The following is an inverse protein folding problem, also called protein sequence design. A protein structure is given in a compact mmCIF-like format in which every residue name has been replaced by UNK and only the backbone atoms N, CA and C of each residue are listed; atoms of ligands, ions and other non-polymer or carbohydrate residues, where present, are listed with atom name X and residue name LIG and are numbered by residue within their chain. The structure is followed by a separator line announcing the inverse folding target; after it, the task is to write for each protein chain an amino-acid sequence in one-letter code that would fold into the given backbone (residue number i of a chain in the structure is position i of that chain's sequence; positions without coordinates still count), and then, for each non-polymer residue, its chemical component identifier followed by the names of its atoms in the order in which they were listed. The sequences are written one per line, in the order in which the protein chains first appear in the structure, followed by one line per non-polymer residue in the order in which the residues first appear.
data_IF_392038786600
#
_entry.id   IF_392038786600
#
_cell.length_a   1.000
_cell.length_b   1.000
_cell.length_c   1.000
_cell.angle_alpha   90.00
_cell.angle_beta   90.00
_cell.angle_gamma   90.00
#
_symmetry.space_group_name_H-M   'P 1'
#
loop_
_entity.id
_entity.type
_entity.pdbx_description
1 polymer ?
#
# COMPACT_ATOMS: atom_id res chain seq x y z
N UNK A 1 -32.05 -23.13 9.72
CA UNK A 1 -30.58 -21.98 10.78
C UNK A 1 -30.00 -21.33 9.20
N UNK A 2 -29.96 -20.62 8.87
CA UNK A 2 -29.91 -20.11 7.42
C UNK A 2 -28.22 -19.67 7.97
N UNK A 3 -27.14 -20.58 7.34
CA UNK A 3 -25.71 -19.50 7.28
C UNK A 3 -25.71 -18.69 6.28
N UNK A 4 -26.02 -17.47 6.36
CA UNK A 4 -25.84 -16.38 5.78
C UNK A 4 -24.63 -16.11 5.02
N UNK A 5 -24.16 -17.16 4.27
CA UNK A 5 -23.11 -16.43 2.81
C UNK A 5 -22.82 -14.93 2.87
N UNK A 6 -21.94 -14.69 3.82
CA UNK A 6 -21.27 -12.68 3.19
C UNK A 6 -20.86 -13.39 2.12
N UNK A 7 -21.05 -12.46 1.17
CA UNK A 7 -20.36 -13.12 -0.12
C UNK A 7 -19.48 -11.73 0.10
N UNK A 8 -17.89 -12.33 0.18
CA UNK A 8 -17.09 -11.24 0.27
C UNK A 8 -17.19 -10.16 -0.91
N UNK A 9 -16.60 -8.85 -0.23
CA UNK A 9 -16.72 -7.83 -1.28
C UNK A 9 -16.35 -8.05 -2.63
N UNK A 10 -15.82 -7.70 -3.39
CA UNK A 10 -15.26 -7.85 -4.96
C UNK A 10 -14.35 -6.50 -5.03
N UNK A 11 -14.06 -6.22 -4.23
CA UNK A 11 -13.61 -4.65 -4.34
C UNK A 11 -12.66 -4.22 -2.66
N UNK A 12 -11.69 -3.27 -2.96
CA UNK A 12 -11.18 -3.14 -1.38
C UNK A 12 -11.68 -2.41 -0.87
N UNK A 13 -12.21 -1.95 0.05
CA UNK A 13 -12.91 -0.80 0.82
C UNK A 13 -11.54 -0.39 1.97
N UNK A 14 -11.99 0.51 2.38
CA UNK A 14 -11.49 1.47 3.12
C UNK A 14 -12.71 2.20 4.08
N UNK A 15 -12.34 2.10 5.58
CA UNK A 15 -13.33 3.25 6.27
C UNK A 15 -13.32 4.59 6.23
N UNK A 16 -14.70 5.50 6.20
CA UNK A 16 -15.34 6.69 6.22
C UNK A 16 -13.63 7.30 6.99
N UNK A 17 -13.39 7.09 8.61
CA UNK A 17 -12.47 7.78 9.23
C UNK A 17 -10.79 7.39 8.90
N UNK A 18 -10.40 6.92 8.06
CA UNK A 18 -9.05 7.10 7.16
C UNK A 18 -9.10 8.17 6.18
N UNK A 19 -10.64 8.60 5.74
CA UNK A 19 -10.83 9.81 4.75
C UNK A 19 -11.43 11.13 5.27
N UNK A 20 -11.52 10.67 6.56
CA UNK A 20 -12.60 11.93 7.45
C UNK A 20 -11.84 13.20 7.29
N UNK A 21 -10.68 13.28 7.38
CA UNK A 21 -9.64 14.77 7.01
C UNK A 21 -9.67 15.30 5.52
N UNK A 22 -10.08 14.63 4.90
CA UNK A 22 -10.60 15.12 3.51
C UNK A 22 -12.00 16.20 3.29
N UNK A 23 -12.64 16.19 4.13
CA UNK A 23 -13.82 17.45 4.35
C UNK A 23 -12.87 18.93 5.05
N UNK A 24 -12.30 18.70 6.34
CA UNK A 24 -11.77 20.01 6.68
C UNK A 24 -10.65 20.82 6.15
N UNK A 25 -10.22 19.18 5.28
CA UNK A 25 -9.03 20.34 4.10
C UNK A 25 -9.60 20.75 3.50
N UNK A 26 -10.51 20.30 2.44
CA UNK A 26 -11.03 21.24 1.31
C UNK A 26 -11.77 22.88 2.08
N UNK A 27 -12.41 22.75 3.10
CA UNK A 27 -12.96 23.84 3.08
C UNK A 27 -11.41 24.94 3.76
N UNK A 28 -10.27 24.48 4.32
CA UNK A 28 -9.68 25.32 4.34
C UNK A 28 -9.02 25.90 3.34
N UNK A 29 -9.01 24.99 2.07
CA UNK A 29 -8.85 25.48 0.61
C UNK A 29 -9.62 26.18 -0.07
N UNK A 30 -10.97 26.39 0.61
CA UNK A 30 -12.17 27.49 0.13
C UNK A 30 -12.84 26.67 -0.94
N UNK A 31 -12.78 24.69 -0.73
CA UNK A 31 -14.00 24.74 -2.09
C UNK A 31 -14.64 23.74 -0.97
N UNK A 32 -16.09 23.57 -1.48
CA UNK A 32 -17.05 23.10 -0.77
C UNK A 32 -16.92 21.87 -1.05
N UNK A 33 -17.10 20.80 0.39
CA UNK A 33 -17.03 19.15 0.58
C UNK A 33 -18.11 18.93 -0.31
N UNK A 34 -19.33 19.62 0.09
CA UNK A 34 -19.85 18.10 -0.41
C UNK A 34 -20.45 18.34 -1.79
N UNK A 35 -19.91 19.36 -2.64
CA UNK A 35 -20.43 19.36 -3.80
C UNK A 35 -18.92 18.58 -4.26
N UNK A 36 -17.65 18.64 -3.73
CA UNK A 36 -16.36 17.35 -4.58
C UNK A 36 -16.83 16.10 -3.92
N UNK A 37 -17.50 15.83 -2.77
CA UNK A 37 -18.34 14.53 -2.81
C UNK A 37 -19.01 14.15 -3.83
N UNK A 38 -20.04 14.91 -4.14
CA UNK A 38 -21.54 14.47 -5.45
C UNK A 38 -20.30 14.43 -6.39
N UNK A 39 -19.11 15.35 -6.86
CA UNK A 39 -18.53 15.14 -8.73
C UNK A 39 -17.56 13.85 -8.17
N UNK A 40 -17.07 13.22 -7.05
CA UNK A 40 -16.77 12.39 -6.88
C UNK A 40 -17.31 10.68 -6.34
N UNK A 41 -19.06 10.32 -6.90
CA UNK A 41 -20.08 9.98 -6.78
C UNK A 41 -19.90 9.23 -5.44
N UNK A 42 -19.72 10.20 -4.45
CA UNK A 42 -20.01 9.94 -3.20
C UNK A 42 -21.04 10.77 -2.48
N UNK A 43 -22.12 9.86 -1.63
CA UNK A 43 -23.41 10.91 -1.36
C UNK A 43 -22.63 11.15 0.37
N UNK A 44 -23.02 12.71 0.54
CA UNK A 44 -22.56 13.33 2.00
C UNK A 44 -22.63 12.85 3.32
N UNK A 45 -23.80 11.67 2.96
CA UNK A 45 -24.43 10.97 3.94
C UNK A 45 -23.49 9.85 4.41
N UNK A 46 -22.37 9.56 3.63
CA UNK A 46 -21.72 8.43 4.14
C UNK A 46 -20.78 8.78 5.08
N UNK A 47 -20.44 10.61 5.04
CA UNK A 47 -19.17 10.63 5.88
C UNK A 47 -19.98 10.55 7.30
N UNK A 48 -21.03 10.59 7.60
CA UNK A 48 -21.65 10.89 8.75
C UNK A 48 -20.99 9.73 9.93
N UNK A 49 -21.08 8.50 9.51
CA UNK A 49 -20.68 7.69 10.36
C UNK A 49 -18.97 7.34 9.91
N UNK A 50 -17.85 7.27 10.71
CA UNK A 50 -16.59 6.86 10.49
C UNK A 50 -16.43 5.70 10.12
N UNK A 51 -17.36 5.09 10.67
CA UNK A 51 -17.08 3.20 10.44
C UNK A 51 -18.04 3.14 8.95
N UNK A 52 -18.38 3.60 8.04
CA UNK A 52 -18.73 3.31 6.87
C UNK A 52 -17.89 2.76 6.36
N UNK A 53 -18.04 1.88 5.12
CA UNK A 53 -16.88 1.46 3.95
C UNK A 53 -17.26 2.18 2.92
N UNK A 54 -16.41 2.85 2.26
CA UNK A 54 -15.87 3.33 1.12
C UNK A 54 -15.41 2.78 0.16
N UNK A 55 -15.84 2.28 -1.12
CA UNK A 55 -14.88 1.69 -1.92
C UNK A 55 -13.46 2.49 -2.64
N UNK A 56 -12.55 1.41 -2.34
CA UNK A 56 -11.15 2.32 -2.14
C UNK A 56 -11.28 3.17 -3.00
N UNK A 57 -11.01 2.53 -4.82
CA UNK A 57 -11.39 3.51 -5.90
C UNK A 57 -12.07 4.68 -5.73
N UNK A 58 -13.36 5.06 -5.13
CA UNK A 58 -13.95 6.17 -4.80
C UNK A 58 -13.22 7.07 -4.08
N UNK A 59 -12.28 6.52 -3.39
CA UNK A 59 -11.44 7.70 -2.73
C UNK A 59 -10.07 7.96 -3.50
N UNK A 60 -10.13 7.19 -4.24
CA UNK A 60 -8.89 7.21 -5.17
C UNK A 60 -9.73 8.85 -6.49
N UNK A 61 -10.61 8.37 -6.96
CA UNK A 61 -11.36 9.36 -7.81
C UNK A 61 -11.86 10.92 -6.73
N UNK A 62 -12.21 10.44 -5.52
CA UNK A 62 -12.59 11.74 -5.10
C UNK A 62 -11.14 12.58 -4.25
N UNK A 63 -10.30 11.91 -4.83
CA UNK A 63 -8.84 12.63 -4.82
C UNK A 63 -8.30 13.25 -5.49
N UNK A 64 -8.71 12.72 -6.86
CA UNK A 64 -9.08 13.55 -8.09
C UNK A 64 -9.68 14.55 -8.25
N UNK A 65 -10.78 14.81 -7.60
CA UNK A 65 -11.67 15.55 -7.40
C UNK A 65 -11.14 17.30 -6.47
N UNK A 66 -10.58 16.37 -5.52
CA UNK A 66 -10.10 17.73 -4.84
C UNK A 66 -8.67 18.26 -5.33
N UNK A 67 -8.33 17.80 -5.91
CA UNK A 67 -7.23 18.11 -6.52
C UNK A 67 -7.29 19.44 -7.43
N UNK A 68 -8.59 18.95 -8.55
CA UNK A 68 -9.30 19.61 -8.94
C UNK A 68 -9.71 20.80 -8.84
N UNK A 69 -10.88 20.62 -7.44
CA UNK A 69 -11.23 21.87 -7.20
C UNK A 69 -10.64 22.63 -6.37
N UNK A 70 -9.43 22.42 -5.96
CA UNK A 70 -8.32 23.43 -4.91
C UNK A 70 -7.16 23.63 -5.92
N UNK A 71 -7.04 23.51 -6.56
CA UNK A 71 -5.29 23.46 -7.57
C UNK A 71 -3.80 23.30 -6.56
N UNK A 72 -4.49 22.22 -5.72
CA UNK A 72 -3.42 21.83 -4.69
C UNK A 72 -2.71 20.58 -5.24
N UNK A 73 -1.53 20.13 -5.46
CA UNK A 73 -0.57 18.85 -6.09
C UNK A 73 -0.33 18.21 -5.03
N UNK A 74 -0.24 19.10 -3.26
CA UNK A 74 0.22 18.65 -1.95
C UNK A 74 -1.32 18.17 -1.42
N UNK A 75 -2.45 18.00 -1.69
CA UNK A 75 -3.69 17.50 -1.26
C UNK A 75 -3.21 16.80 -0.12
N UNK A 76 -3.20 15.85 -0.85
CA UNK A 76 -2.99 14.17 -0.10
C UNK A 76 -1.71 14.52 1.30
N UNK A 77 -1.23 15.19 0.75
CA UNK A 77 0.09 15.79 1.94
C UNK A 77 -0.45 16.06 3.10
N UNK A 78 -1.79 17.66 3.25
CA UNK A 78 -2.18 18.16 3.72
C UNK A 78 -3.22 17.19 4.37
N UNK A 79 -3.88 16.66 3.77
CA UNK A 79 -4.91 15.52 4.77
C UNK A 79 -4.09 14.93 5.73
N UNK A 80 -3.08 13.96 4.84
CA UNK A 80 -2.27 13.20 6.14
C UNK A 80 -1.37 13.69 7.36
N UNK A 81 -1.12 15.33 7.01
CA UNK A 81 -0.62 16.44 8.29
C UNK A 81 -1.50 16.47 9.13
N UNK A 82 -3.34 16.29 8.73
CA UNK A 82 -3.90 16.37 9.71
C UNK A 82 -4.25 15.20 10.46
N UNK A 83 -3.74 14.31 9.97
CA UNK A 83 -4.33 12.74 10.89
C UNK A 83 -3.12 12.47 11.64
N UNK A 84 -3.91 11.67 12.73
CA UNK A 84 -3.07 10.66 13.31
C UNK A 84 -3.65 9.50 14.03
N UNK A 85 -3.23 8.88 14.93
CA UNK A 85 -3.49 7.37 15.31
C UNK A 85 -4.51 6.91 15.07
N UNK A 86 -5.53 8.15 15.81
CA UNK A 86 -7.42 7.91 16.55
C UNK A 86 -7.55 7.63 14.40
N UNK A 87 -6.77 8.20 13.99
CA UNK A 87 -7.75 7.83 12.23
C UNK A 87 -7.50 6.79 11.54
N UNK A 88 -6.72 5.37 11.84
CA UNK A 88 -6.76 4.23 11.71
C UNK A 88 -7.43 3.43 13.21
N UNK A 89 -8.58 3.86 13.72
CA UNK A 89 -9.32 3.62 14.86
C UNK A 89 -8.59 2.12 15.54
N UNK A 90 -8.77 1.20 16.10
CA UNK A 90 -8.23 0.30 17.11
C UNK A 90 -7.07 0.16 16.71
N UNK A 91 -6.88 -0.22 15.31
CA UNK A 91 -5.17 -0.33 15.51
C UNK A 91 -4.07 0.88 15.69
N UNK A 92 -4.34 1.53 15.47
CA UNK A 92 -3.65 2.96 16.08
C UNK A 92 -4.03 3.15 17.61
N UNK A 93 -5.23 2.74 18.44
CA UNK A 93 -4.98 2.89 19.61
C UNK A 93 -4.62 1.90 20.30
N UNK A 94 -4.33 0.36 19.71
CA UNK A 94 -3.28 -0.29 20.17
C UNK A 94 -2.08 0.10 20.21
N UNK A 95 -1.60 0.45 19.06
CA UNK A 95 -0.10 1.00 18.71
C UNK A 95 -0.16 2.02 19.76
N UNK A 96 -0.70 2.84 19.94
CA UNK A 96 -0.33 3.78 21.15
C UNK A 96 0.47 3.28 22.54
N UNK A 97 -0.25 2.22 22.74
CA UNK A 97 -0.14 1.49 24.00
C UNK A 97 1.33 -0.08 23.81
N UNK A 98 2.06 -0.33 22.65
CA UNK A 98 2.70 -1.29 22.61
C UNK A 98 3.61 -1.09 23.34
N UNK A 99 4.94 -2.03 23.53
CA UNK A 99 5.67 -2.37 24.51
C UNK A 99 6.96 -1.43 23.52
N UNK A 100 7.46 -1.43 22.36
CA UNK A 100 8.39 -1.16 21.74
C UNK A 100 7.40 -0.31 20.37
N UNK A 101 8.79 0.68 19.85
CA UNK A 101 8.30 0.72 18.07
C UNK A 101 7.90 -0.02 17.39
N UNK A 102 8.92 -0.61 17.58
CA UNK A 102 8.59 -1.96 16.95
C UNK A 102 7.42 -2.81 16.85
N UNK A 103 7.24 -3.08 17.58
CA UNK A 103 5.26 -3.53 18.45
C UNK A 103 4.48 -2.97 17.64
N UNK A 104 4.72 -1.28 17.78
CA UNK A 104 3.51 -0.47 17.67
C UNK A 104 3.48 -0.66 15.80
N UNK A 105 4.33 -0.34 15.37
CA UNK A 105 4.83 -0.92 13.43
C UNK A 105 4.18 -2.22 13.65
N UNK A 106 4.51 -3.36 14.19
CA UNK A 106 4.33 -4.49 13.46
C UNK A 106 2.48 -4.57 13.87
N UNK A 107 2.03 -4.08 15.21
CA UNK A 107 0.55 -3.69 14.75
C UNK A 107 -0.09 -3.39 14.09
N UNK A 108 0.76 -2.00 13.78
CA UNK A 108 -0.05 -1.16 12.16
C UNK A 108 -0.17 -2.25 10.95
N UNK A 109 1.16 -2.93 10.56
CA UNK A 109 1.30 -3.75 9.86
C UNK A 109 0.35 -4.92 9.56
N UNK A 110 0.24 -5.45 10.85
CA UNK A 110 -1.06 -6.69 11.03
C UNK A 110 -2.02 -6.79 10.57
N UNK A 111 -2.76 -5.67 11.28
CA UNK A 111 -4.00 -4.98 11.53
C UNK A 111 -4.59 -3.96 10.56
N UNK A 112 -3.43 -2.87 9.60
CA UNK A 112 -4.69 -2.27 8.87
C UNK A 112 -5.90 -2.62 8.22
N UNK A 113 -5.80 -3.56 7.68
CA UNK A 113 -6.60 -4.59 6.83
C UNK A 113 -8.23 -4.35 7.52
N UNK A 114 -8.45 -4.12 9.13
CA UNK A 114 -9.41 -4.06 9.62
C UNK A 114 -9.54 -2.46 9.14
N UNK A 115 -9.15 -1.81 9.04
CA UNK A 115 -10.42 0.02 8.18
C UNK A 115 -9.41 -0.17 7.06
N UNK A 116 -8.48 -0.42 6.34
CA UNK A 116 -8.46 -0.19 4.30
C UNK A 116 -7.65 -2.04 4.38
N UNK A 117 -8.32 -2.33 2.88
CA UNK A 117 -8.22 -3.38 2.40
C UNK A 117 -7.15 -3.44 1.29
N UNK A 118 -6.99 -1.85 0.51
CA UNK A 118 -6.72 -1.68 -0.61
C UNK A 118 -5.44 -1.43 -0.19
N UNK A 119 -4.81 -1.72 0.97
CA UNK A 119 -3.30 -1.50 0.88
C UNK A 119 -2.68 -2.25 1.97
N UNK A 120 -0.77 -2.05 1.88
CA UNK A 120 -0.31 -3.10 3.13
C UNK A 120 0.87 -2.32 3.51
N UNK A 121 1.16 -2.38 4.55
CA UNK A 121 2.43 -1.94 5.02
C UNK A 121 3.20 -2.91 5.81
N UNK A 122 4.31 -2.19 5.86
CA UNK A 122 5.92 -3.36 5.95
C UNK A 122 6.97 -2.97 6.54
N UNK A 123 7.48 -3.19 7.92
CA UNK A 123 8.43 -3.15 8.32
C UNK A 123 10.01 -3.74 7.85
N UNK A 124 11.03 -3.58 7.44
CA UNK A 124 12.38 -4.08 6.95
C UNK A 124 13.20 -3.18 7.90
N UNK A 125 14.14 -4.04 8.30
CA UNK A 125 15.57 -3.42 9.00
C UNK A 125 16.38 -4.12 7.95
N UNK A 126 17.58 -3.18 7.83
CA UNK A 126 18.51 -3.26 7.49
C UNK A 126 20.20 -3.00 7.98
N UNK A 127 20.80 -3.88 8.56
CA UNK A 127 21.87 -3.65 9.46
C UNK A 127 21.23 -2.55 10.53
N UNK A 128 22.25 -1.20 10.32
CA UNK A 128 21.43 0.33 11.11
C UNK A 128 20.05 0.83 10.87
N UNK A 129 19.72 0.63 9.45
CA UNK A 129 18.69 1.37 8.82
C UNK A 129 17.38 0.72 8.86
N UNK A 130 16.05 1.14 9.46
CA UNK A 130 14.90 0.24 9.23
C UNK A 130 14.38 1.53 7.93
N UNK A 131 13.07 0.72 7.61
CA UNK A 131 12.35 1.52 6.43
C UNK A 131 10.57 0.77 6.80
N UNK A 132 9.38 2.02 7.01
CA UNK A 132 8.28 1.47 7.02
C UNK A 132 7.55 1.85 5.91
N UNK A 133 7.24 0.91 5.05
CA UNK A 133 6.63 1.01 3.79
C UNK A 133 5.09 1.17 3.92
N UNK A 134 4.31 1.99 2.81
CA UNK A 134 3.09 1.90 2.32
C UNK A 134 2.78 1.45 1.02
N UNK A 135 2.05 0.31 0.25
CA UNK A 135 2.07 0.11 -0.67
C UNK A 135 0.53 0.05 -0.91
N UNK A 136 -0.28 0.83 -2.17
CA UNK A 136 -1.72 0.71 -2.28
C UNK A 136 -1.72 -0.53 -3.34
N UNK A 137 -2.14 -1.75 -3.07
CA UNK A 137 -2.49 -3.23 -3.79
C UNK A 137 -3.62 -3.22 -4.44
N UNK A 138 -4.62 -1.76 -3.90
CA UNK A 138 -5.83 -2.28 -5.10
C UNK A 138 -5.53 -1.91 -6.50
N UNK A 139 -6.15 -2.40 -7.53
CA UNK A 139 -5.66 -2.70 -8.68
C UNK A 139 -5.90 -0.49 -9.45
N UNK A 140 -5.40 0.38 -10.51
CA UNK A 140 -5.96 1.07 -11.03
C UNK A 140 -6.96 2.33 -9.91
N UNK A 141 -6.20 2.42 -9.29
CA UNK A 141 -6.44 3.61 -8.05
C UNK A 141 -6.16 5.07 -8.65
N UNK A 142 -7.09 5.68 -9.39
CA UNK A 142 -6.53 7.17 -9.42
C UNK A 142 -6.18 7.55 -8.45
N UNK A 143 -5.90 8.84 -9.11
CA UNK A 143 -4.26 10.04 -8.03
C UNK A 143 -4.32 9.02 -6.68
N UNK A 144 -3.52 7.80 -6.81
CA UNK A 144 -2.91 6.96 -5.84
C UNK A 144 -2.02 7.76 -5.00
N UNK A 145 -1.07 8.70 -5.56
CA UNK A 145 -0.25 9.44 -4.85
C UNK A 145 -0.68 10.20 -4.12
N UNK A 146 -2.10 10.90 -4.31
CA UNK A 146 -2.84 11.68 -3.15
C UNK A 146 -2.65 10.67 -2.23
N UNK A 147 -3.37 9.40 -1.83
CA UNK A 147 -3.43 8.71 -1.47
C UNK A 147 -2.52 8.38 -0.06
N UNK A 148 -1.21 7.96 -0.84
CA UNK A 148 0.46 7.42 -0.55
C UNK A 148 0.65 8.68 0.17
N UNK A 149 0.85 9.95 -0.24
CA UNK A 149 1.11 11.29 0.46
C UNK A 149 0.38 11.19 1.35
N UNK A 150 -0.68 10.95 1.63
CA UNK A 150 -1.37 11.22 2.94
C UNK A 150 -1.20 9.66 4.05
N UNK A 151 -1.12 8.96 3.29
CA UNK A 151 -0.55 7.66 4.10
C UNK A 151 0.95 7.59 4.78
N UNK A 152 1.72 8.44 4.10
CA UNK A 152 2.92 8.62 4.67
C UNK A 152 3.36 9.69 5.68
N UNK A 153 2.74 11.02 5.49
CA UNK A 153 2.27 11.84 5.89
C UNK A 153 1.81 11.36 7.44
N UNK A 154 0.99 10.67 7.65
CA UNK A 154 0.20 10.02 8.68
C UNK A 154 1.30 9.07 9.51
N UNK A 155 2.17 8.83 8.86
CA UNK A 155 3.01 7.52 9.33
C UNK A 155 4.04 8.27 9.79
N UNK A 156 4.68 9.46 9.43
CA UNK A 156 5.83 10.40 9.56
C UNK A 156 4.99 10.96 11.52
N UNK A 157 3.67 11.47 11.28
CA UNK A 157 2.89 11.70 12.62
C UNK A 157 2.78 10.59 14.00
N UNK A 158 2.72 9.91 13.13
CA UNK A 158 2.80 7.85 14.06
C UNK A 158 3.76 8.26 14.55
N UNK A 159 4.99 7.94 13.85
CA UNK A 159 6.18 8.01 14.47
C UNK A 159 6.80 9.26 15.54
N UNK A 160 6.49 10.29 14.79
CA UNK A 160 6.33 11.56 16.15
C UNK A 160 5.72 11.40 17.36
N UNK A 161 4.37 10.44 17.32
CA UNK A 161 3.82 9.96 18.57
C UNK A 161 4.52 9.36 19.45
N UNK A 162 4.91 8.28 18.59
CA UNK A 162 5.67 7.13 19.48
C UNK A 162 7.01 7.70 20.30
N UNK A 163 7.76 8.35 19.10
CA UNK A 163 9.25 8.44 19.73
C UNK A 163 9.27 9.73 20.43
N UNK A 164 8.88 10.59 20.11
CA UNK A 164 8.38 12.39 20.86
C UNK A 164 8.99 12.99 19.35
N UNK A 165 8.14 14.06 19.47
CA UNK A 165 8.34 15.41 18.51
C UNK A 165 9.55 15.71 17.84
N UNK A 166 10.72 15.52 18.83
CA UNK A 166 11.78 15.68 17.67
C UNK A 166 12.28 14.87 17.09
N UNK A 167 11.70 13.48 16.62
CA UNK A 167 12.14 12.82 15.84
C UNK A 167 12.15 12.82 14.54
N UNK A 168 12.96 12.99 13.77
CA UNK A 168 12.69 13.09 12.50
C UNK A 168 13.29 11.67 11.26
N UNK A 169 12.93 11.34 10.73
CA UNK A 169 13.05 10.30 9.71
C UNK A 169 14.72 10.72 9.05
N UNK A 170 15.28 9.69 8.66
CA UNK A 170 16.67 10.41 7.81
C UNK A 170 16.28 10.39 6.06
N UNK A 171 15.25 9.86 5.56
CA UNK A 171 14.59 10.45 4.38
C UNK A 171 13.29 9.78 4.69
N UNK A 172 12.37 10.54 3.53
CA UNK A 172 11.28 10.35 3.02
C UNK A 172 10.89 9.92 1.62
N UNK A 173 10.73 9.08 1.42
CA UNK A 173 10.48 8.07 0.11
C UNK A 173 8.58 8.18 -0.65
N UNK A 174 8.49 8.79 -1.75
CA UNK A 174 6.88 8.97 -2.60
C UNK A 174 7.49 8.27 -4.21
N UNK A 175 6.16 7.63 -3.97
CA UNK A 175 6.37 7.35 -5.40
C UNK A 175 5.80 8.13 -6.45
N UNK A 176 4.87 9.34 -6.27
CA UNK A 176 4.62 9.98 -7.27
C UNK A 176 6.26 11.03 -8.03
N UNK A 177 5.61 11.56 -9.09
CA UNK A 177 6.34 12.62 -9.20
C UNK A 177 6.32 13.89 -8.68
N UNK A 178 7.86 14.07 -9.22
CA UNK A 178 8.11 15.50 -8.50
C UNK A 178 6.65 16.65 -8.55
N UNK A 179 6.11 17.32 -7.45
CA UNK A 179 5.29 17.97 -7.88
C UNK A 179 5.90 19.80 -8.37
N UNK A 180 4.99 20.45 -9.07
CA UNK A 180 5.99 21.90 -9.38
C UNK A 180 6.37 22.82 -8.02
N UNK A 181 5.49 22.63 -6.75
CA UNK A 181 6.12 23.24 -5.76
C UNK A 181 6.37 22.02 -4.71
N UNK A 182 7.76 21.76 -4.34
CA UNK A 182 8.45 20.77 -3.49
C UNK A 182 8.12 21.17 -2.16
N UNK A 183 7.86 22.83 -1.81
CA UNK A 183 8.08 23.29 -0.54
C UNK A 183 7.25 23.19 0.75
N UNK A 184 5.88 22.10 0.24
CA UNK A 184 5.18 22.00 1.53
C UNK A 184 5.39 20.31 2.13
N UNK A 185 6.50 20.05 1.01
CA UNK A 185 7.10 18.21 1.53
C UNK A 185 8.32 18.84 2.26
N UNK A 186 8.99 19.45 2.06
CA UNK A 186 9.92 19.84 2.52
C UNK A 186 9.92 20.61 3.80
N UNK A 187 8.89 21.54 4.06
CA UNK A 187 8.34 21.99 5.40
C UNK A 187 7.46 20.90 6.04
N UNK A 188 7.13 19.79 5.89
CA UNK A 188 6.41 18.58 6.93
C UNK A 188 7.36 17.80 7.37
N UNK A 189 7.95 17.07 6.14
CA UNK A 189 9.38 16.26 6.69
C UNK A 189 10.43 16.96 7.37
N UNK A 190 10.72 17.76 6.98
CA UNK A 190 11.89 18.45 7.53
C UNK A 190 13.51 17.85 7.13
N UNK A 191 13.18 16.50 5.96
CA UNK A 191 14.42 15.89 5.81
C UNK A 191 14.01 15.82 4.00
N UNK A 192 15.02 15.38 3.88
CA UNK A 192 15.14 14.81 1.73
C UNK A 192 13.80 14.02 1.60
N UNK A 193 13.14 14.36 0.78
CA UNK A 193 12.29 13.42 0.09
C UNK A 193 12.33 13.35 -1.40
N UNK A 194 12.78 11.99 -1.31
CA UNK A 194 12.73 11.49 -2.57
C UNK A 194 11.37 11.38 -3.66
N UNK A 195 11.38 11.18 -4.67
CA UNK A 195 10.47 11.56 -5.72
C UNK A 195 10.61 10.57 -6.77
N UNK A 196 9.72 9.79 -7.40
CA UNK A 196 9.76 9.10 -8.38
C UNK A 196 10.50 7.87 -7.61
N UNK A 197 10.41 7.20 -6.50
CA UNK A 197 10.41 6.07 -5.56
C UNK A 197 9.94 4.82 -6.42
N UNK A 198 10.40 3.67 -5.69
CA UNK A 198 9.94 2.47 -6.58
C UNK A 198 8.59 2.30 -5.33
N UNK A 199 9.17 2.28 -4.16
CA UNK A 199 8.06 2.00 -3.15
C UNK A 199 8.32 3.60 -1.97
N UNK A 200 6.99 3.74 -1.71
CA UNK A 200 7.06 4.61 -0.65
C UNK A 200 7.32 4.56 0.96
N UNK A 201 7.19 5.02 1.76
CA UNK A 201 8.29 5.09 2.96
C UNK A 201 8.88 6.10 3.71
N UNK A 202 9.34 5.72 4.79
CA UNK A 202 9.86 6.37 5.94
C UNK A 202 10.78 5.95 6.19
N UNK A 203 12.08 6.29 5.93
CA UNK A 203 13.43 5.56 6.46
C UNK A 203 13.91 6.32 7.43
N UNK A 204 14.81 5.77 8.69
CA UNK A 204 14.84 6.17 9.77
C UNK A 204 16.09 5.27 10.25
N UNK A 205 16.94 5.41 11.76
CA UNK A 205 18.18 4.79 12.25
C UNK A 205 17.26 3.33 13.17
N UNK A 206 17.60 2.49 12.46
CA UNK A 206 16.72 0.71 13.31
C UNK A 206 16.96 1.13 15.08
N UNK A 207 17.71 1.62 15.42
CA UNK A 207 17.93 1.49 16.63
C UNK A 207 16.79 2.31 17.58
N UNK A 208 15.87 3.37 16.49
CA UNK A 208 14.63 4.18 17.11
C UNK A 208 13.35 2.83 17.30
N UNK A 209 13.99 1.72 16.46
CA UNK A 209 13.12 -0.04 16.76
C UNK A 209 12.82 -0.24 18.23
N UNK A 210 13.89 -0.12 18.62
CA UNK A 210 13.84 -0.87 20.45
C UNK A 210 13.51 0.51 21.15
N UNK A 211 12.93 1.78 21.11
CA UNK A 211 12.81 2.81 22.01
C UNK A 211 11.39 2.44 22.60
N UNK A 212 11.21 2.09 24.08
CA UNK A 212 10.02 2.08 24.54
C UNK A 212 8.98 3.55 23.65
N UNK A 213 7.44 2.94 23.37
CA UNK A 213 6.59 4.02 23.27
C UNK A 213 6.39 5.22 23.90
N UNK A 214 5.96 5.76 23.80
CA UNK A 214 6.17 7.55 24.41
C UNK A 214 4.66 7.59 25.39
N UNK A 215 4.62 7.83 26.76
CA UNK A 215 3.31 7.29 27.18
C UNK A 215 2.28 6.47 27.19
N UNK A 216 3.13 5.45 27.14
CA UNK A 216 2.40 3.92 26.79
C UNK A 216 1.58 3.92 28.25
N UNK A 217 0.29 3.48 28.44
CA UNK A 217 -0.27 2.67 29.63
C UNK A 217 -0.26 1.35 29.20
N UNK A 218 -0.24 0.19 29.97
CA UNK A 218 -0.15 -1.29 30.05
C UNK A 218 -1.53 -1.96 29.72
N UNK A 219 -2.23 -0.76 30.72
CA UNK A 219 -3.72 -1.06 31.04
C UNK A 219 -4.93 -1.08 30.29
N UNK A 220 -4.39 -0.05 28.99
CA UNK A 220 -5.18 -0.01 28.04
C UNK A 220 -4.60 -1.00 26.85
N UNK A 221 -3.34 -1.39 26.81
CA UNK A 221 -3.10 -2.37 25.97
C UNK A 221 -3.34 -4.02 26.73
N UNK A 222 -3.79 -4.26 27.37
CA UNK A 222 -4.32 -5.34 28.26
C UNK A 222 -5.87 -5.35 27.36
N UNK A 223 -6.42 -4.04 27.27
CA UNK A 223 -7.94 -3.98 27.41
C UNK A 223 -8.11 -4.17 25.55
N UNK A 224 -7.43 -3.47 25.03
CA UNK A 224 -7.62 -3.06 23.08
C UNK A 224 -7.21 -4.31 22.57
N UNK A 225 -6.07 -5.10 23.08
CA UNK A 225 -5.83 -5.80 22.34
C UNK A 225 -6.47 -7.26 22.37
N UNK A 226 -7.04 -7.82 23.33
CA UNK A 226 -8.20 -8.59 22.65
C UNK A 226 -9.64 -8.27 21.51
N UNK A 227 -9.74 -7.18 21.69
CA UNK A 227 -10.96 -6.14 20.98
C UNK A 227 -9.89 -6.28 19.49
N UNK A 228 -8.80 -5.91 19.37
CA UNK A 228 -7.99 -6.23 17.55
C UNK A 228 -7.82 -7.29 17.62
N UNK A 229 -7.65 -8.22 18.30
CA UNK A 229 -7.48 -9.27 17.41
C UNK A 229 -8.70 -10.33 17.23
N UNK A 230 -10.05 -10.11 17.59
CA UNK A 230 -11.39 -10.26 17.53
C UNK A 230 -11.78 -9.62 15.74
N UNK A 231 -11.17 -8.03 15.87
CA UNK A 231 -11.40 -7.13 14.66
C UNK A 231 -10.21 -8.12 13.22
N UNK A 232 -9.09 -8.39 13.63
CA UNK A 232 -8.13 -9.36 12.62
C UNK A 232 -8.99 -9.88 11.97
N UNK A 233 -9.10 -11.39 13.23
CA UNK A 233 -9.75 -12.49 12.81
C UNK A 233 -11.15 -12.24 11.65
N UNK A 234 -12.20 -11.18 11.99
CA UNK A 234 -12.92 -10.95 11.54
C UNK A 234 -12.95 -10.22 10.31
N UNK A 235 -11.43 -9.66 10.08
CA UNK A 235 -10.59 -8.96 8.57
C UNK A 235 -9.91 -10.31 7.73
N UNK A 236 -9.83 -11.51 8.44
CA UNK A 236 -9.06 -12.34 8.06
C UNK A 236 -9.64 -12.85 6.32
N UNK A 237 -10.57 -12.67 6.14
CA UNK A 237 -11.78 -13.46 4.94
C UNK A 237 -10.92 -13.21 3.86
N UNK A 238 -9.57 -12.31 3.57
CA UNK A 238 -8.66 -11.98 2.24
C UNK A 238 -7.21 -12.12 2.39
N UNK A 239 -6.89 -13.11 2.71
CA UNK A 239 -5.52 -13.47 3.53
C UNK A 239 -4.35 -13.63 1.91
N UNK A 240 -4.65 -14.52 1.30
CA UNK A 240 -4.58 -14.38 -0.43
C UNK A 240 -3.83 -13.00 -0.86
N UNK A 241 -5.09 -11.99 -1.00
CA UNK A 241 -4.40 -10.49 -1.25
C UNK A 241 -3.37 -9.69 -0.20
N UNK A 242 -3.36 -10.17 0.84
CA UNK A 242 -2.53 -9.80 1.74
C UNK A 242 -1.31 -10.70 1.31
N UNK A 243 -0.80 -11.73 0.70
CA UNK A 243 0.26 -12.52 0.15
C UNK A 243 0.59 -11.63 -0.92
N UNK A 244 -0.15 -12.04 -2.21
CA UNK A 244 -0.15 -10.88 -3.06
C UNK A 244 0.27 -9.62 -2.99
N UNK A 245 0.00 -8.68 -1.60
CA UNK A 245 0.61 -7.31 -1.70
C UNK A 245 1.92 -7.24 -1.40
N UNK A 246 2.23 -8.21 0.13
CA UNK A 246 3.70 -8.07 0.42
C UNK A 246 4.76 -8.59 -0.99
N UNK A 247 4.19 -9.86 -2.07
CA UNK A 247 4.79 -10.43 -2.95
C UNK A 247 4.73 -8.86 -3.60
N UNK A 248 4.14 -8.15 -4.37
CA UNK A 248 3.98 -6.90 -4.86
C UNK A 248 4.80 -5.59 -4.56
N UNK A 249 4.98 -5.48 -3.33
CA UNK A 249 5.94 -4.34 -2.52
C UNK A 249 7.16 -4.98 -2.66
N UNK A 250 7.49 -6.64 -2.79
CA UNK A 250 9.20 -7.23 -2.69
C UNK A 250 9.64 -7.51 -4.38
N UNK A 251 8.85 -6.92 -5.23
CA UNK A 251 9.20 -6.91 -6.74
C UNK A 251 9.96 -5.80 -6.87
N UNK A 252 11.20 -5.81 -7.67
CA UNK A 252 12.27 -4.85 -7.90
C UNK A 252 13.53 -5.24 -6.51
N UNK A 253 13.38 -5.83 -5.35
CA UNK A 253 14.10 -6.13 -3.80
C UNK A 253 14.76 -7.45 -4.89
N UNK A 254 14.48 -8.16 -5.47
CA UNK A 254 14.99 -9.39 -5.68
C UNK A 254 15.00 -10.57 -5.06
N UNK A 255 13.61 -10.57 -3.95
CA UNK A 255 13.65 -12.01 -3.16
C UNK A 255 12.26 -12.21 -2.91
N UNK A 256 11.67 -12.47 -3.87
CA UNK A 256 9.92 -12.79 -4.08
C UNK A 256 10.25 -14.32 -3.30
N UNK A 257 10.58 -14.69 -2.19
CA UNK A 257 10.92 -15.76 -1.54
C UNK A 257 10.07 -16.27 -0.56
N UNK A 258 9.73 -17.16 -0.23
CA UNK A 258 8.57 -17.84 0.57
C UNK A 258 9.26 -16.78 2.32
N UNK A 259 10.06 -17.03 2.19
CA UNK A 259 10.63 -16.60 3.58
C UNK A 259 10.94 -14.94 3.71
N UNK A 260 11.16 -14.59 2.31
CA UNK A 260 10.71 -13.13 2.91
C UNK A 260 9.20 -12.69 3.11
N UNK A 261 8.64 -13.47 2.30
CA UNK A 261 6.88 -13.37 2.68
C UNK A 261 6.53 -13.86 4.35
N UNK A 262 6.69 -14.64 4.63
CA UNK A 262 6.76 -15.50 5.77
C UNK A 262 7.09 -14.36 6.61
N UNK A 263 8.78 -13.92 6.75
CA UNK A 263 8.98 -12.67 7.69
C UNK A 263 8.26 -11.56 7.64
N UNK A 264 7.81 -10.87 6.71
CA UNK A 264 7.17 -9.99 6.45
C UNK A 264 5.23 -9.88 7.11
N UNK A 265 5.57 -10.54 7.08
CA UNK A 265 3.80 -11.55 7.99
C UNK A 265 3.60 -12.11 9.27
N UNK A 266 5.30 -11.65 9.34
CA UNK A 266 5.15 -12.72 10.87
C UNK A 266 4.84 -14.37 11.36
N UNK A 267 5.04 -15.11 10.15
CA UNK A 267 4.64 -16.69 9.75
C UNK A 267 4.93 -17.38 9.69
N UNK A 268 5.58 -18.69 9.90
CA UNK A 268 6.13 -19.39 9.61
C UNK A 268 5.42 -19.98 8.16
N UNK A 269 6.55 -20.96 7.40
CA UNK A 269 6.22 -21.34 6.28
C UNK A 269 5.20 -21.87 6.13
N UNK A 270 5.15 -22.68 7.43
CA UNK A 270 4.08 -24.39 7.48
C UNK A 270 2.45 -23.36 7.35
N UNK A 271 2.29 -22.17 8.19
CA UNK A 271 1.17 -21.35 8.35
C UNK A 271 0.91 -20.94 7.55
N UNK A 272 1.90 -20.08 6.74
CA UNK A 272 1.59 -19.68 5.10
C UNK A 272 0.89 -20.84 4.03
N UNK A 273 1.99 -21.65 4.09
CA UNK A 273 1.24 -22.89 3.15
C UNK A 273 -0.34 -23.39 3.57
N UNK A 274 -0.27 -23.28 4.71
CA UNK A 274 -2.07 -24.11 5.36
C UNK A 274 -3.00 -22.86 5.21
N UNK A 275 -2.63 -21.81 5.41
CA UNK A 275 -3.74 -20.56 5.00
C UNK A 275 -3.70 -20.82 3.45
N UNK A 276 -3.06 -20.78 2.69
CA UNK A 276 -2.83 -20.24 1.28
C UNK A 276 -3.69 -21.80 0.76
N UNK A 277 -3.62 -22.76 1.14
CA UNK A 277 -4.57 -23.72 1.16
C UNK A 277 -5.70 -23.93 1.35
N UNK A 278 -6.41 -23.20 2.15
CA UNK A 278 -7.60 -22.91 2.48
C UNK A 278 -8.56 -22.35 1.55
N UNK A 279 -7.60 -21.59 0.74
CA UNK A 279 -8.20 -20.64 -0.57
C UNK A 279 -7.94 -21.72 -1.87
N UNK A 280 -7.44 -22.80 -1.73
CA UNK A 280 -7.13 -23.26 -3.24
C UNK A 280 -5.69 -23.10 -4.20
N UNK A 281 -4.97 -22.02 -3.43
CA UNK A 281 -4.13 -21.08 -4.47
C UNK A 281 -2.97 -21.46 -3.43
N UNK A 282 -1.26 -21.68 -4.31
CA UNK A 282 -0.28 -22.12 -4.01
C UNK A 282 0.75 -20.61 -3.92
N UNK A 283 1.72 -20.68 -3.12
CA UNK A 283 2.65 -19.59 -2.59
C UNK A 283 3.27 -19.29 -4.32
N UNK A 284 3.68 -19.92 -5.02
CA UNK A 284 4.53 -20.24 -6.25
C UNK A 284 3.14 -19.62 -7.60
N UNK A 285 2.00 -19.59 -7.35
CA UNK A 285 0.76 -19.47 -8.04
C UNK A 285 0.86 -17.96 -7.89
N UNK A 286 0.61 -17.44 -6.79
CA UNK A 286 0.59 -16.14 -6.20
C UNK A 286 1.46 -15.62 -6.84
N UNK A 287 3.25 -15.63 -6.66
CA UNK A 287 4.02 -15.28 -7.03
C UNK A 287 3.98 -15.08 -8.10
N UNK A 288 3.91 -16.16 -9.25
CA UNK A 288 4.22 -16.07 -10.70
C UNK A 288 2.68 -15.24 -11.33
N UNK A 289 1.46 -15.23 -10.72
CA UNK A 289 0.16 -13.97 -10.88
C UNK A 289 0.99 -12.55 -10.60
N UNK A 290 1.55 -12.60 -9.89
CA UNK A 290 1.89 -10.88 -8.79
C UNK A 290 3.14 -10.62 -9.88
N UNK A 291 4.22 -11.80 -10.60
CA UNK A 291 5.15 -10.91 -11.35
C UNK A 291 4.40 -10.35 -12.61
N UNK A 292 3.47 -11.52 -13.08
CA UNK A 292 2.81 -11.72 -14.40
C UNK A 292 2.22 -9.94 -14.65
N UNK A 293 1.17 -9.88 -13.53
CA UNK A 293 0.64 -8.58 -13.34
C UNK A 293 1.66 -7.14 -13.73
N UNK A 294 2.76 -7.68 -13.04
CA UNK A 294 3.87 -6.40 -13.01
C UNK A 294 4.61 -6.28 -14.25
N UNK A 295 4.79 -7.61 -15.18
CA UNK A 295 5.19 -7.28 -16.39
C UNK A 295 4.91 -6.91 -17.42
N UNK A 296 3.03 -6.81 -17.07
CA UNK A 296 2.43 -6.32 -18.35
C UNK A 296 2.66 -4.59 -18.02
N UNK A 297 2.45 -4.00 -16.68
CA UNK A 297 3.28 -2.70 -16.53
C UNK A 297 4.58 -2.59 -17.03
N UNK A 298 5.16 -3.16 -16.68
CA UNK A 298 6.46 -2.65 -17.30
C UNK A 298 6.92 -3.06 -18.68
N UNK A 299 5.62 -3.36 -19.58
CA UNK A 299 5.80 -4.19 -21.19
C UNK A 299 5.35 -2.97 -21.46
N UNK A 300 4.17 -2.27 -21.02
CA UNK A 300 4.18 -1.17 -21.67
C UNK A 300 4.53 0.02 -21.58
N UNK A 301 5.89 0.27 -20.73
CA UNK A 301 6.64 0.84 -21.24
C UNK A 301 7.70 0.92 -21.53
N UNK A 302 8.66 1.58 -22.13
CA UNK A 302 9.61 1.30 -23.40
C UNK A 302 10.90 0.64 -22.68
N UNK A 303 10.60 -0.12 -22.15
CA UNK A 303 11.77 -0.66 -21.27
C UNK A 303 12.77 -2.34 -22.10
N UNK A 304 13.61 -2.57 -21.32
CA UNK A 304 14.32 -3.61 -21.98
C UNK A 304 13.90 -5.02 -21.53
N UNK A 305 13.75 -5.80 -21.83
CA UNK A 305 13.40 -7.19 -21.66
C UNK A 305 14.15 -7.79 -20.70
N UNK A 306 15.46 -7.44 -20.68
CA UNK A 306 16.35 -7.97 -20.15
C UNK A 306 16.87 -7.21 -18.54
N UNK A 307 16.35 -5.97 -18.40
CA UNK A 307 15.82 -4.64 -17.15
C UNK A 307 14.44 -5.35 -16.76
N UNK A 308 13.71 -5.86 -17.06
CA UNK A 308 11.80 -6.05 -16.60
C UNK A 308 12.14 -7.27 -15.94
N UNK A 309 13.16 -8.27 -16.75
CA UNK A 309 13.77 -9.76 -16.01
C UNK A 309 14.28 -9.34 -14.70
N UNK A 310 15.04 -8.68 -14.60
CA UNK A 310 15.97 -8.28 -13.41
C UNK A 310 14.80 -7.83 -12.42
N UNK A 311 14.21 -6.55 -12.71
CA UNK A 311 13.39 -6.16 -11.86
C UNK A 311 11.88 -7.01 -11.10
N UNK A 312 11.90 -8.26 -12.02
CA UNK A 312 10.70 -8.76 -11.80
C UNK A 312 12.09 -10.30 -10.74
N UNK A 313 13.37 -9.87 -10.58
CA UNK A 313 13.46 -11.02 -10.00
C UNK A 313 14.39 -12.21 -10.24
N UNK A 314 14.26 -12.14 -11.83
CA UNK A 314 14.98 -13.45 -12.64
C UNK A 314 16.07 -13.18 -12.57
N UNK A 315 17.06 -14.21 -12.43
CA UNK A 315 18.02 -14.32 -12.58
C UNK A 315 19.16 -14.12 -13.56
N UNK A 316 18.30 -14.97 -15.05
CA UNK A 316 18.29 -14.16 -16.28
C UNK A 316 17.07 -14.27 -17.39
N UNK A 317 17.64 -13.67 -18.04
CA UNK A 317 16.26 -13.22 -18.90
C UNK A 317 15.53 -14.02 -19.68
N UNK A 318 16.48 -15.35 -20.16
CA UNK A 318 15.46 -16.56 -21.00
C UNK A 318 14.41 -17.58 -19.39
N UNK A 319 14.77 -17.26 -18.52
CA UNK A 319 13.70 -17.71 -17.27
C UNK A 319 12.57 -17.07 -17.02
N UNK A 320 12.75 -15.77 -17.44
CA UNK A 320 12.06 -14.59 -17.81
C UNK A 320 11.06 -14.81 -18.56
N UNK A 321 11.72 -15.18 -19.84
CA UNK A 321 10.57 -15.21 -21.61
C UNK A 321 9.62 -16.58 -21.21
N UNK A 322 10.42 -17.82 -20.54
CA UNK A 322 9.93 -18.91 -20.06
C UNK A 322 8.74 -18.77 -19.59
N UNK A 323 9.18 -18.51 -18.23
CA UNK A 323 7.83 -17.93 -16.98
C UNK A 323 6.46 -17.24 -17.60
N UNK A 324 6.87 -16.26 -18.57
CA UNK A 324 5.81 -15.07 -19.39
C UNK A 324 5.03 -15.62 -20.46
N UNK A 325 6.06 -16.45 -21.51
CA UNK A 325 5.22 -17.55 -22.37
C UNK A 325 4.20 -18.87 -21.63
N UNK A 326 4.44 -19.18 -20.19
CA UNK A 326 3.27 -19.94 -19.83
C UNK A 326 2.64 -19.20 -19.19
N UNK A 327 2.55 -17.93 -18.58
CA UNK A 327 1.44 -17.19 -17.82
C UNK A 327 0.58 -16.86 -19.13
N UNK A 328 1.10 -16.15 -20.44
CA UNK A 328 0.72 -15.72 -21.59
C UNK A 328 0.13 -16.15 -22.76
N UNK A 329 0.95 -17.26 -22.94
CA UNK A 329 0.62 -18.16 -23.93
C UNK A 329 1.31 -17.32 -25.54
N UNK A 330 2.35 -16.44 -24.78
CA UNK A 330 3.04 -15.96 -26.08
C UNK A 330 4.36 -14.67 -25.58
N UNK A 331 5.49 -14.97 -25.77
CA UNK A 331 6.49 -14.09 -25.42
C UNK A 331 6.60 -12.67 -25.43
N UNK A 332 6.97 -12.18 -24.22
CA UNK A 332 7.11 -10.53 -23.55
C UNK A 332 7.11 -9.77 -24.87
N UNK A 333 8.37 -10.05 -25.72
CA UNK A 333 8.18 -8.77 -26.85
C UNK A 333 6.99 -9.04 -28.60
N UNK A 334 6.30 -9.87 -28.23
CA UNK A 334 5.31 -10.49 -29.06
C UNK A 334 3.96 -10.27 -28.41
N UNK A 335 3.77 -10.02 -26.92
CA UNK A 335 2.90 -9.76 -26.26
C UNK A 335 2.76 -8.21 -26.67
N UNK A 336 3.70 -7.07 -26.69
CA UNK A 336 4.11 -5.79 -26.71
C UNK A 336 3.74 -5.75 -27.79
N UNK A 337 4.32 -5.64 -28.92
CA UNK A 337 3.59 -5.65 -29.95
C UNK A 337 2.06 -5.66 -30.82
N UNK A 338 1.52 -6.51 -29.96
CA UNK A 338 0.37 -6.54 -30.19
C UNK A 338 -0.47 -5.96 -29.60
N UNK A 339 -0.18 -5.23 -28.51
CA UNK A 339 -0.93 -4.44 -27.28
C UNK A 339 -0.17 -2.95 -28.17
N UNK A 340 0.52 -2.58 -28.66
CA UNK A 340 1.29 -1.13 -29.09
C UNK A 340 0.92 -0.86 -30.30
N UNK A 341 0.00 -1.88 -30.98
CA UNK A 341 -0.58 -1.80 -32.19
C UNK A 341 0.59 -1.73 -33.61
N UNK A 342 1.70 -2.70 -33.36
CA UNK A 342 2.32 -3.23 -33.96
C UNK A 342 2.17 -4.37 -34.67
N UNK A 343 1.41 -4.67 -36.03
CA UNK A 343 1.68 -5.99 -36.20
C UNK A 343 2.88 -6.55 -36.59
N UNK A 344 2.58 -7.78 -36.36
CA UNK A 344 4.03 -8.81 -36.26
C UNK A 344 4.60 -8.98 -37.79
N UNK A 345 5.72 -8.44 -37.77
CA UNK A 345 6.43 -8.65 -39.15
C UNK A 345 6.13 -10.02 -39.71
N UNK A 346 5.13 -10.54 -40.47
CA UNK A 346 5.09 -12.01 -41.40
C UNK A 346 7.05 -11.97 -41.61
N UNK A 347 6.83 -13.63 -41.15
CA UNK A 347 8.13 -13.97 -41.56
C UNK A 347 7.67 -14.47 -43.26
N UNK A 348 8.34 -13.76 -43.84
CA UNK A 348 8.22 -14.04 -45.37
C UNK A 348 9.07 -15.52 -45.57
N UNK A 349 7.71 -16.41 -46.24
CA UNK A 349 8.04 -17.51 -46.69
C UNK A 349 9.40 -17.30 -48.02
N UNK A 350 10.71 -17.34 -47.77
CA UNK A 350 11.30 -17.49 -49.53
C UNK A 350 11.16 -19.01 -49.77
N UNK A 351 10.35 -18.72 -50.47
CA UNK A 351 10.21 -19.69 -52.12
C UNK A 351 11.41 -19.93 -52.86
N UNK A 352 12.31 -21.51 -52.54
CA UNK A 352 13.20 -22.08 -53.68
C UNK A 352 12.73 -23.47 -53.25
#
# INVERSE_FOLDING_TARGET
MDRITRTKPRFAIIKVRNAAAILPTLTDLGADPEAVLRSAGIEPAMFSDPDNDLPFAAVGKLATECVKATGCESFGLRVGARRNMTSIGLTGLVSMHAPTVRDALQVISDSIRTSNTGVATMLEERGSVASFQYVVTAPNIESADQIVDAAIALLANTMRRLCGPAWRPNRVRLTRDPPRDKSPFAQFFRVPVEFGALTAGVIFDAAALDWPVRDRDPDYAKILAPLLVEAVANAEGDFVSVVKSVLRARIGAGALTRDSVCRALGVNARTLAHRLEAFGVTFSGLADEVRFDAAQGLLLKDRRIAEIATDLGFAEPSAFIRAFKSWSGTTPARWRATRNGVAPAGRGRGTR
#
